data_IF_492659906356
#
_entry.id   IF_492659906356
#
_cell.length_a   1.000
_cell.length_b   1.000
_cell.length_c   1.000
_cell.angle_alpha   90.00
_cell.angle_beta   90.00
_cell.angle_gamma   90.00
#
_symmetry.space_group_name_H-M   'P 1'
#
loop_
_entity.id
_entity.type
_entity.pdbx_description
1 polymer ?
#
# COMPACT_ATOMS: atom_id res chain seq x y z
N UNK A 1 17.81 3.36 4.80
CA UNK A 1 15.92 4.32 5.09
C UNK A 1 15.66 5.14 4.03
N UNK A 2 14.90 4.88 2.90
CA UNK A 2 14.28 6.34 1.90
C UNK A 2 13.70 6.82 2.56
N UNK A 3 13.91 7.94 3.19
CA UNK A 3 12.93 8.96 3.53
C UNK A 3 12.85 9.37 2.04
N UNK A 4 11.52 10.09 1.47
CA UNK A 4 11.40 11.04 0.33
C UNK A 4 12.02 12.56 1.11
N UNK A 5 12.85 13.26 0.60
CA UNK A 5 13.89 14.25 1.10
C UNK A 5 12.49 15.15 0.52
N UNK A 6 11.84 15.25 -0.31
CA UNK A 6 10.62 16.06 -0.67
C UNK A 6 9.37 15.12 -1.00
N UNK A 7 8.34 15.65 -0.62
CA UNK A 7 6.69 15.24 -0.53
C UNK A 7 6.01 16.18 -1.44
N UNK A 8 5.09 16.15 -2.31
CA UNK A 8 5.18 14.93 -3.47
C UNK A 8 6.38 14.27 -3.80
N UNK A 9 6.77 13.00 -4.24
CA UNK A 9 8.07 12.85 -4.92
C UNK A 9 8.42 13.65 -6.30
N UNK A 10 9.70 13.60 -6.36
CA UNK A 10 9.73 14.62 -7.75
C UNK A 10 9.72 13.44 -9.07
N UNK A 11 10.01 12.57 -8.40
CA UNK A 11 10.35 10.86 -9.82
C UNK A 11 8.78 10.35 -9.98
N UNK A 12 8.25 10.65 -11.13
CA UNK A 12 6.87 10.16 -11.97
C UNK A 12 6.35 9.18 -11.14
N UNK A 13 7.61 7.93 -11.10
CA UNK A 13 7.33 6.56 -11.02
C UNK A 13 6.48 6.12 -9.71
N UNK A 14 7.35 7.21 -8.82
CA UNK A 14 6.87 6.86 -7.17
C UNK A 14 5.97 8.04 -6.88
N UNK A 15 5.83 9.08 -7.98
CA UNK A 15 4.37 9.88 -7.42
C UNK A 15 2.97 9.43 -7.81
N UNK A 16 2.91 8.67 -9.01
CA UNK A 16 2.17 7.56 -8.79
C UNK A 16 1.53 6.77 -7.89
N UNK A 17 2.78 6.02 -7.33
CA UNK A 17 1.99 5.06 -6.03
C UNK A 17 1.50 6.27 -4.83
N UNK A 18 2.16 7.60 -5.20
CA UNK A 18 1.70 8.19 -3.47
C UNK A 18 0.06 9.04 -4.03
N UNK A 19 -0.08 9.17 -5.36
CA UNK A 19 -1.39 9.46 -6.34
C UNK A 19 -2.57 8.12 -5.94
N UNK A 20 -1.91 7.04 -5.76
CA UNK A 20 -2.79 5.98 -5.32
C UNK A 20 -3.54 5.73 -4.19
N UNK A 21 -2.44 6.06 -3.40
CA UNK A 21 -2.72 6.10 -1.63
C UNK A 21 -3.44 7.40 -1.48
N UNK A 22 -3.26 8.43 -1.88
CA UNK A 22 -4.43 9.96 -2.12
C UNK A 22 -5.54 9.48 -2.20
N UNK A 23 -6.04 8.64 -3.36
CA UNK A 23 -7.02 8.53 -3.89
C UNK A 23 -7.82 7.55 -3.54
N UNK A 24 -7.14 6.06 -2.92
CA UNK A 24 -7.52 4.94 -2.42
C UNK A 24 -7.54 5.00 -0.78
N UNK A 25 -6.38 5.28 -0.46
CA UNK A 25 -6.21 5.56 1.08
C UNK A 25 -7.25 5.13 1.98
N UNK A 26 -8.34 6.18 1.92
CA UNK A 26 -9.43 5.79 2.79
C UNK A 26 -10.48 4.85 2.35
N UNK A 27 -10.66 4.32 1.41
CA UNK A 27 -11.46 3.20 0.97
C UNK A 27 -10.31 1.60 1.54
N UNK A 28 -9.15 2.05 1.49
CA UNK A 28 -8.27 0.78 1.98
C UNK A 28 -8.09 0.49 3.35
N UNK A 29 -7.98 1.59 4.02
CA UNK A 29 -8.46 1.71 5.69
C UNK A 29 -9.82 1.21 5.91
N UNK A 30 -10.65 1.89 5.33
CA UNK A 30 -12.23 1.01 5.59
C UNK A 30 -12.01 -0.57 5.42
N UNK A 31 -11.61 -0.77 4.35
CA UNK A 31 -11.43 -2.50 3.72
C UNK A 31 -10.91 -3.36 4.91
N UNK A 32 -9.45 -2.75 4.98
CA UNK A 32 -8.69 -3.32 6.44
C UNK A 32 -9.35 -3.25 7.55
N UNK A 33 -10.32 -2.17 8.09
CA UNK A 33 -11.11 -2.41 9.08
C UNK A 33 -12.37 -3.07 8.95
N UNK A 34 -12.91 -3.31 8.25
CA UNK A 34 -13.81 -4.20 8.12
C UNK A 34 -13.48 -5.75 7.89
N UNK A 35 -12.35 -6.21 7.70
CA UNK A 35 -11.34 -7.52 7.25
C UNK A 35 -11.44 -7.76 8.72
N UNK A 36 -10.44 -6.88 9.30
CA UNK A 36 -9.57 -7.15 10.68
C UNK A 36 -9.83 -6.65 11.78
N UNK A 37 -10.92 -5.78 11.62
CA UNK A 37 -10.77 -4.62 12.86
C UNK A 37 -10.00 -3.38 13.16
N UNK A 38 -10.11 -2.87 14.05
CA UNK A 38 -9.20 -1.48 14.43
C UNK A 38 -7.39 -1.90 15.01
N UNK A 39 -6.63 -1.66 13.99
CA UNK A 39 -5.25 -1.38 13.84
C UNK A 39 -4.77 -1.32 12.32
N UNK A 40 -3.34 -1.85 12.30
CA UNK A 40 -2.88 -1.31 11.31
C UNK A 40 -1.58 -2.55 9.98
N UNK A 41 -1.97 -2.48 8.84
CA UNK A 41 -1.07 -3.55 7.96
C UNK A 41 0.62 -2.93 8.62
N UNK A 42 1.50 -3.86 9.08
CA UNK A 42 3.06 -3.39 9.79
C UNK A 42 3.73 -3.13 8.24
N UNK A 43 4.42 -1.96 8.31
CA UNK A 43 5.51 -1.82 7.28
C UNK A 43 7.02 -1.99 7.52
N UNK A 44 7.51 -3.03 8.59
CA UNK A 44 7.97 -3.07 8.90
C UNK A 44 8.21 -4.80 8.89
N UNK A 45 7.20 -5.29 9.74
CA UNK A 45 7.33 -7.03 9.38
C UNK A 45 6.64 -7.25 7.73
N UNK A 46 6.88 -6.63 7.07
CA UNK A 46 6.79 -6.60 5.59
C UNK A 46 7.32 -7.46 4.50
N UNK A 47 6.83 -7.64 3.52
CA UNK A 47 7.18 -7.95 2.19
C UNK A 47 6.49 -7.23 0.95
N UNK A 48 7.24 -7.31 -0.16
CA UNK A 48 7.19 -6.43 -1.10
C UNK A 48 7.12 -7.46 -2.43
N UNK A 49 6.24 -7.86 -3.24
CA UNK A 49 6.70 -7.99 -4.89
C UNK A 49 6.09 -7.06 -6.00
N UNK A 50 6.82 -7.30 -6.47
CA UNK A 50 6.66 -6.17 -8.00
C UNK A 50 7.00 -7.36 -9.00
N UNK A 51 5.74 -7.86 -10.25
CA UNK A 51 5.60 -8.72 -11.08
C UNK A 51 4.96 -7.74 -12.39
N UNK A 52 5.04 -8.88 -13.59
CA UNK A 52 4.58 -8.03 -14.81
C UNK A 52 3.52 -8.98 -15.07
N UNK A 53 2.74 -8.56 -15.35
CA UNK A 53 1.12 -8.99 -15.81
C UNK A 53 0.59 -8.45 -17.01
N UNK A 54 -0.77 -9.21 -17.62
CA UNK A 54 -1.40 -8.62 -18.70
C UNK A 54 -2.57 -8.77 -18.32
N UNK A 55 -3.30 -7.49 -19.30
CA UNK A 55 -4.82 -7.58 -18.72
C UNK A 55 -5.64 -8.45 -19.87
N UNK A 56 -6.71 -8.39 -19.88
CA UNK A 56 -7.81 -9.20 -20.75
C UNK A 56 -7.96 -8.73 -22.28
N UNK A 57 -6.89 -7.51 -22.97
CA UNK A 57 -6.49 -6.93 -23.58
C UNK A 57 -5.10 -7.20 -24.31
N UNK A 58 -4.59 -7.96 -23.50
CA UNK A 58 -3.02 -8.23 -23.59
C UNK A 58 -1.98 -7.03 -23.38
N UNK A 59 -2.81 -5.95 -22.40
CA UNK A 59 -1.71 -4.66 -22.61
C UNK A 59 -1.01 -5.09 -20.91
N UNK A 60 0.21 -4.58 -20.94
CA UNK A 60 1.07 -4.83 -20.12
C UNK A 60 0.80 -4.27 -18.60
N UNK A 61 0.99 -4.39 -17.73
CA UNK A 61 0.36 -4.28 -16.53
C UNK A 61 1.76 -4.29 -15.41
N UNK A 62 1.88 -3.46 -14.39
CA UNK A 62 2.52 -3.96 -13.11
C UNK A 62 1.83 -4.01 -12.16
N UNK A 63 2.18 -5.42 -11.40
CA UNK A 63 1.02 -6.20 -10.04
C UNK A 63 2.43 -5.88 -9.22
N UNK A 64 1.86 -5.24 -8.27
CA UNK A 64 2.73 -4.50 -6.60
C UNK A 64 1.81 -5.18 -5.91
N UNK A 65 2.44 -6.67 -4.82
CA UNK A 65 1.84 -7.19 -3.59
C UNK A 65 2.73 -6.29 -2.09
N UNK A 66 1.63 -5.87 -1.74
CA UNK A 66 1.61 -5.43 -0.27
C UNK A 66 1.40 -6.75 0.72
N UNK A 67 2.67 -7.20 1.46
CA UNK A 67 2.16 -8.08 2.13
C UNK A 67 2.79 -8.00 3.67
N UNK A 68 2.14 -7.02 4.85
CA UNK A 68 2.50 -6.48 5.88
C UNK A 68 1.41 -7.27 6.84
N UNK A 69 2.14 -7.54 8.05
CA UNK A 69 1.55 -8.40 9.44
C UNK A 69 0.98 -7.38 9.74
N UNK A 70 -0.08 -8.03 10.10
CA UNK A 70 -1.60 -7.45 11.06
C UNK A 70 -0.63 -7.08 12.28
N UNK A 71 -1.30 -5.75 13.00
CA UNK A 71 -1.39 -5.68 14.53
C UNK A 71 -2.33 -5.03 14.88
N UNK A 72 -3.43 -5.46 15.34
CA UNK A 72 -4.31 -4.98 15.89
C UNK A 72 -4.11 -3.83 17.74
N UNK A 73 -4.61 -2.94 17.82
CA UNK A 73 -4.62 -1.90 18.26
C UNK A 73 -4.81 -2.39 19.84
N UNK A 74 -4.17 -2.08 20.59
CA UNK A 74 -4.44 -2.60 21.95
C UNK A 74 -4.72 -1.27 22.88
N UNK A 75 -5.69 -1.18 22.34
CA UNK A 75 -6.27 -0.42 24.13
C UNK A 75 -6.38 -0.83 25.61
N UNK A 76 -5.08 -1.11 26.48
CA UNK A 76 -5.23 -1.12 27.50
C UNK A 76 -6.65 -1.29 28.44
N UNK A 77 -6.94 -2.48 28.94
CA UNK A 77 -7.25 -2.66 29.73
C UNK A 77 -7.27 -2.72 31.44
#
# INVERSE_FOLDING_TARGET
>A
RGSFDQLPPPDPTTYRLYEVLQVYGPTLKELIHEEFGDGIMSAINFNLAVERGEDESGAERVIITLNGKWLPYEWGS
#
